data_IF_993054979204
#
_entry.id   IF_993054979204
#
_cell.length_a   1.000
_cell.length_b   1.000
_cell.length_c   1.000
_cell.angle_alpha   90.00
_cell.angle_beta   90.00
_cell.angle_gamma   90.00
#
_symmetry.space_group_name_H-M   'P 1'
#
loop_
_entity.id
_entity.type
_entity.pdbx_description
1 polymer ?
#
# COMPACT_ATOMS: atom_id res chain seq x y z
N UNK A 1 26.21 16.14 -3.91
CA UNK A 1 25.30 15.86 -3.94
C UNK A 1 24.65 14.23 -4.01
N UNK A 2 24.63 13.82 -2.77
CA UNK A 2 24.37 12.44 -2.62
C UNK A 2 23.24 11.60 -2.93
N UNK A 3 22.77 10.33 -3.00
CA UNK A 3 21.79 9.71 -3.53
C UNK A 3 20.32 10.57 -2.83
N UNK A 4 20.50 10.22 -1.03
CA UNK A 4 19.53 11.27 -0.46
C UNK A 4 19.24 12.53 -1.01
N UNK A 5 19.95 13.24 -1.17
CA UNK A 5 19.82 14.89 -1.75
C UNK A 5 18.89 14.66 -3.48
N UNK A 6 19.79 13.52 -4.15
CA UNK A 6 18.94 13.65 -5.75
C UNK A 6 17.65 12.98 -5.03
N UNK A 7 17.19 12.17 -4.21
CA UNK A 7 15.61 11.73 -4.06
C UNK A 7 14.93 12.17 -3.72
N UNK A 8 15.39 13.32 -2.38
CA UNK A 8 14.07 14.07 -1.89
C UNK A 8 14.13 15.67 -2.48
N UNK A 9 15.34 16.07 -3.23
CA UNK A 9 15.13 17.40 -3.83
C UNK A 9 15.08 17.50 -5.81
N UNK A 10 15.82 16.26 -5.98
CA UNK A 10 15.55 16.42 -7.66
C UNK A 10 14.26 15.92 -8.54
N UNK A 11 14.24 14.95 -7.73
CA UNK A 11 13.56 13.90 -8.59
C UNK A 11 12.12 13.82 -8.30
N UNK A 12 11.64 14.31 -7.15
CA UNK A 12 9.97 14.72 -6.97
C UNK A 12 9.04 15.68 -8.08
N UNK A 13 9.42 16.23 -8.47
CA UNK A 13 8.56 16.95 -9.43
C UNK A 13 8.84 16.08 -10.57
N UNK A 14 9.48 15.30 -11.15
CA UNK A 14 9.53 14.46 -12.25
C UNK A 14 8.89 13.01 -12.12
N UNK A 15 8.67 12.99 -10.43
CA UNK A 15 7.84 11.36 -10.20
C UNK A 15 6.26 11.78 -10.28
N UNK A 16 6.34 13.14 -10.09
CA UNK A 16 5.04 13.86 -9.83
C UNK A 16 4.00 14.00 -11.36
N UNK A 17 4.89 14.26 -12.35
CA UNK A 17 4.78 14.83 -13.46
C UNK A 17 4.54 13.20 -14.77
N UNK A 18 5.63 12.38 -14.36
CA UNK A 18 4.72 11.38 -14.63
C UNK A 18 4.02 10.20 -14.43
N UNK A 19 3.56 10.47 -12.73
CA UNK A 19 2.74 9.72 -12.06
C UNK A 19 1.33 10.47 -13.28
N UNK A 20 0.91 11.80 -13.16
CA UNK A 20 0.02 12.59 -13.15
C UNK A 20 -0.35 12.59 -15.17
N UNK A 21 0.50 11.90 -15.49
CA UNK A 21 0.33 11.72 -17.14
C UNK A 21 -0.14 10.45 -17.07
N UNK A 22 0.14 8.97 -16.52
CA UNK A 22 0.04 8.12 -16.80
C UNK A 22 -1.30 8.38 -15.96
N UNK A 23 -1.85 9.07 -14.44
CA UNK A 23 -3.30 8.89 -14.79
C UNK A 23 -4.22 9.16 -15.30
N UNK A 24 -3.94 10.32 -16.50
CA UNK A 24 -4.72 11.32 -17.26
C UNK A 24 -5.00 10.53 -18.50
N UNK A 25 -3.70 9.77 -18.69
CA UNK A 25 -3.85 8.40 -19.61
C UNK A 25 -4.66 8.00 -19.39
N UNK A 26 -4.88 7.00 -18.37
CA UNK A 26 -5.51 5.92 -17.37
C UNK A 26 -7.10 6.08 -17.59
N UNK A 27 -7.34 7.63 -16.89
CA UNK A 27 -8.69 8.37 -16.52
C UNK A 27 -9.43 8.22 -18.09
N UNK A 28 -8.58 8.90 -18.89
CA UNK A 28 -9.02 9.57 -20.52
C UNK A 28 -9.72 8.13 -21.06
N UNK A 29 -8.60 6.89 -20.77
CA UNK A 29 -9.38 5.74 -21.37
C UNK A 29 -10.44 5.24 -20.77
N UNK A 30 -10.75 5.23 -19.20
CA UNK A 30 -11.87 4.58 -18.89
C UNK A 30 -13.43 5.66 -19.54
N UNK A 31 -13.22 7.12 -19.63
CA UNK A 31 -13.98 7.83 -19.71
C UNK A 31 -14.47 7.73 -21.46
N UNK A 32 -13.06 8.28 -22.26
CA UNK A 32 -13.76 7.99 -23.50
C UNK A 32 -13.73 6.68 -24.29
N UNK A 33 -13.23 5.56 -23.67
CA UNK A 33 -13.67 4.16 -23.95
C UNK A 33 -14.49 3.39 -23.98
N UNK A 34 -15.21 4.02 -22.78
CA UNK A 34 -16.66 2.85 -22.64
C UNK A 34 -16.97 2.75 -23.01
N UNK A 35 -17.54 1.71 -23.71
CA UNK A 35 -18.98 1.41 -24.67
C UNK A 35 -20.27 0.94 -23.57
N UNK A 36 -21.33 2.29 -23.71
CA UNK A 36 -22.63 1.80 -23.32
C UNK A 36 -23.31 1.21 -23.40
N UNK A 37 -23.39 -0.40 -23.11
CA UNK A 37 -24.35 -1.14 -24.13
C UNK A 37 -26.09 -0.55 -23.08
N UNK A 38 -26.70 0.02 -24.35
CA UNK A 38 -28.14 0.23 -23.98
C UNK A 38 -28.72 -0.66 -23.22
N UNK A 39 -29.06 -0.59 -21.73
CA UNK A 39 -30.15 -1.88 -21.28
C UNK A 39 -31.26 -1.13 -20.39
N UNK A 40 -32.37 -1.67 -20.42
CA UNK A 40 -33.66 -1.42 -20.20
C UNK A 40 -33.42 -1.24 -18.37
N UNK A 41 -33.63 -0.34 -17.99
CA UNK A 41 -33.56 -0.12 -16.37
C UNK A 41 -34.64 -0.76 -15.75
N UNK A 42 -34.02 -1.77 -14.33
CA UNK A 42 -34.87 -2.27 -13.47
C UNK A 42 -35.23 -1.58 -12.36
N UNK A 43 -36.37 -0.60 -12.07
CA UNK A 43 -36.49 0.34 -11.05
C UNK A 43 -36.53 -0.61 -9.60
N UNK A 44 -35.57 -0.12 -8.54
CA UNK A 44 -35.23 -0.67 -7.24
C UNK A 44 -35.35 0.03 -6.18
N UNK A 45 -35.48 -0.39 -4.97
CA UNK A 45 -35.63 0.38 -3.96
C UNK A 45 -34.42 0.54 -3.55
N UNK A 46 -34.47 1.64 -2.68
CA UNK A 46 -32.91 2.22 -2.63
C UNK A 46 -32.08 1.62 -1.51
N UNK A 47 -32.58 0.79 -0.71
CA UNK A 47 -32.18 0.05 0.39
C UNK A 47 -31.73 -1.38 -0.50
N UNK A 48 -32.23 -1.89 -1.05
CA UNK A 48 -31.91 -3.32 -2.27
C UNK A 48 -30.50 -2.78 -3.02
N UNK A 49 -29.85 -1.51 -3.45
CA UNK A 49 -29.40 -0.88 -4.13
C UNK A 49 -28.19 -0.67 -3.26
N UNK A 50 -27.97 -0.13 -1.96
CA UNK A 50 -27.58 -0.25 -1.26
C UNK A 50 -26.76 -1.10 -0.63
N UNK A 51 -27.81 -2.80 -0.35
CA UNK A 51 -27.01 -3.76 -0.07
C UNK A 51 -26.29 -4.73 -1.36
N UNK A 52 -26.47 -4.11 -2.54
CA UNK A 52 -26.18 -4.93 -3.63
C UNK A 52 -24.96 -3.70 -3.59
N UNK A 53 -24.23 -2.99 -3.71
CA UNK A 53 -23.20 -1.74 -3.22
C UNK A 53 -22.47 -2.89 -2.06
N UNK A 54 -22.99 -3.14 -1.40
CA UNK A 54 -22.16 -3.44 -0.04
C UNK A 54 -21.79 -5.08 -0.60
N UNK A 55 -22.54 -5.92 -1.04
CA UNK A 55 -22.04 -7.39 -1.51
C UNK A 55 -21.29 -7.08 -2.70
N UNK A 56 -21.27 -6.56 -3.55
CA UNK A 56 -20.22 -6.38 -4.25
C UNK A 56 -18.50 -6.02 -3.91
N UNK A 57 -18.53 -5.72 -2.61
CA UNK A 57 -17.17 -5.74 -2.08
C UNK A 57 -16.91 -6.83 -1.36
N UNK A 58 -18.26 -7.39 -0.57
CA UNK A 58 -18.20 -8.42 0.15
C UNK A 58 -17.52 -9.44 -0.49
N UNK A 59 -18.61 -9.74 -1.38
CA UNK A 59 -19.00 -11.40 -1.92
C UNK A 59 -17.70 -11.56 -2.09
N UNK A 60 -16.93 -10.88 -3.06
CA UNK A 60 -15.23 -10.96 -3.23
C UNK A 60 -14.48 -11.47 -2.24
N UNK A 61 -14.69 -10.90 -0.99
CA UNK A 61 -13.72 -11.36 0.09
C UNK A 61 -14.27 -12.68 0.96
N UNK A 62 -15.37 -12.68 0.69
CA UNK A 62 -16.02 -14.25 1.45
C UNK A 62 -15.22 -15.47 0.62
N UNK A 63 -15.85 -15.01 -0.95
CA UNK A 63 -15.08 -16.54 -1.84
C UNK A 63 -13.22 -16.57 -1.72
N UNK A 64 -13.20 -15.33 -2.08
CA UNK A 64 -11.76 -15.75 -1.46
C UNK A 64 -11.14 -16.10 -0.25
N UNK A 65 -11.69 -15.91 0.84
CA UNK A 65 -11.86 -16.95 2.21
C UNK A 65 -11.59 -18.31 2.37
N UNK A 66 -12.63 -18.34 1.41
CA UNK A 66 -13.86 -19.79 1.00
C UNK A 66 -12.54 -20.96 0.29
N UNK A 67 -12.25 -20.06 -0.94
CA UNK A 67 -12.09 -21.04 -2.13
C UNK A 67 -10.44 -20.57 -2.23
N UNK A 68 -9.86 -19.41 -2.08
CA UNK A 68 -8.77 -19.58 -2.65
C UNK A 68 -7.60 -19.10 -0.55
N UNK A 69 -7.78 -19.61 0.35
CA UNK A 69 -7.02 -19.11 1.10
C UNK A 69 -5.76 -19.03 1.60
N UNK A 70 -4.76 -19.32 0.71
CA UNK A 70 -3.68 -19.05 0.76
C UNK A 70 -3.20 -17.89 0.06
N UNK A 71 -3.83 -17.18 -1.23
CA UNK A 71 -4.28 -15.90 -1.58
C UNK A 71 -5.07 -15.28 -0.99
N UNK A 72 -5.58 -15.28 -0.30
CA UNK A 72 -6.58 -14.57 0.91
C UNK A 72 -5.49 -13.81 1.59
N UNK A 73 -4.99 -15.36 2.49
CA UNK A 73 -4.40 -15.06 3.71
C UNK A 73 -2.82 -13.91 3.02
N UNK A 74 -1.91 -14.72 2.61
CA UNK A 74 -0.88 -13.84 1.83
C UNK A 74 -1.07 -12.68 1.62
N UNK A 75 -1.87 -12.76 0.29
CA UNK A 75 -2.42 -12.07 -0.27
C UNK A 75 -3.06 -9.86 -0.11
N UNK A 76 -4.27 -11.02 0.69
CA UNK A 76 -5.34 -9.62 1.37
C UNK A 76 -4.67 -9.42 2.46
N UNK A 77 -4.85 -10.36 3.08
CA UNK A 77 -4.44 -9.90 4.97
C UNK A 77 -3.05 -9.35 5.38
N UNK A 78 -1.95 -10.16 5.07
CA UNK A 78 -0.32 -10.13 5.14
C UNK A 78 0.10 -9.34 4.17
N UNK A 79 -0.28 -9.54 2.57
CA UNK A 79 0.47 -8.22 1.69
C UNK A 79 -0.27 -6.98 2.00
N UNK A 80 -1.96 -6.56 1.94
CA UNK A 80 -2.36 -5.42 1.74
C UNK A 80 -2.97 -4.83 3.23
N UNK A 81 -3.29 -5.50 3.97
CA UNK A 81 -4.22 -4.99 5.33
C UNK A 81 -3.36 -5.11 6.46
N UNK A 82 -2.34 -5.91 6.71
CA UNK A 82 -1.74 -5.78 7.27
C UNK A 82 -0.11 -5.35 7.17
N UNK A 83 -0.30 -5.54 5.65
CA UNK A 83 1.12 -5.05 5.22
C UNK A 83 1.56 -3.62 5.22
N UNK A 84 1.17 -3.24 4.04
CA UNK A 84 1.42 -2.15 2.69
C UNK A 84 0.64 -1.21 3.33
N UNK A 85 -0.09 -1.45 3.44
CA UNK A 85 -1.57 -0.28 4.08
C UNK A 85 -1.15 0.55 5.21
N UNK A 86 -1.06 -0.08 5.94
CA UNK A 86 -0.36 0.67 7.60
C UNK A 86 0.78 1.55 7.32
N UNK A 87 1.61 0.28 6.71
CA UNK A 87 3.43 0.41 6.86
C UNK A 87 3.35 2.03 5.73
N UNK A 88 2.44 2.15 4.58
CA UNK A 88 2.51 3.40 3.76
C UNK A 88 1.83 4.59 4.78
N UNK A 89 0.68 4.27 5.44
CA UNK A 89 0.11 5.41 5.90
C UNK A 89 -0.22 5.43 6.91
N UNK A 90 0.07 4.99 7.84
CA UNK A 90 0.45 5.08 9.46
C UNK A 90 1.78 4.58 9.83
N UNK A 91 2.71 4.26 9.54
CA UNK A 91 4.15 4.56 10.04
C UNK A 91 4.19 5.82 10.71
N UNK A 92 4.75 6.10 11.74
CA UNK A 92 5.25 7.35 12.07
C UNK A 92 5.72 8.23 11.31
N UNK A 93 7.15 7.68 10.82
CA UNK A 93 8.16 8.53 9.35
C UNK A 93 7.06 8.60 8.18
N UNK A 94 6.34 7.80 7.94
CA UNK A 94 5.62 8.28 7.23
C UNK A 94 4.51 9.52 7.10
N UNK A 95 4.25 8.95 8.43
CA UNK A 95 2.71 10.34 8.66
C UNK A 95 3.83 11.46 9.17
N UNK A 96 4.61 11.21 9.39
CA UNK A 96 5.59 12.33 9.92
C UNK A 96 5.84 13.29 8.32
N UNK A 97 6.34 12.42 7.37
CA UNK A 97 7.12 12.78 5.86
C UNK A 97 5.66 13.19 4.94
N UNK A 98 4.62 12.89 4.95
CA UNK A 98 3.55 13.29 4.55
C UNK A 98 2.77 14.59 4.85
N UNK A 99 2.92 14.33 6.70
CA UNK A 99 2.25 15.49 7.59
C UNK A 99 3.37 17.32 6.81
N UNK A 100 4.45 16.71 6.29
CA UNK A 100 5.88 17.78 5.90
C UNK A 100 4.80 18.25 4.64
N UNK A 101 4.47 17.91 3.50
CA UNK A 101 4.00 17.82 2.33
C UNK A 101 2.54 18.12 1.97
N UNK A 102 2.04 17.66 3.20
CA UNK A 102 0.53 17.60 2.64
C UNK A 102 -0.25 17.93 4.39
N UNK A 103 0.18 19.30 5.46
CA UNK A 103 -0.38 19.57 6.29
C UNK A 103 -1.55 18.70 7.09
N UNK A 104 -2.75 19.04 6.22
CA UNK A 104 -4.38 18.08 6.94
C UNK A 104 -3.74 16.75 7.57
N UNK A 105 -2.69 16.04 6.79
CA UNK A 105 -2.22 14.56 6.83
C UNK A 105 -2.06 14.57 8.18
N UNK A 106 -1.87 15.82 9.16
CA UNK A 106 -1.19 15.75 10.92
C UNK A 106 -2.65 14.99 11.98
N UNK A 107 -3.78 15.04 11.29
CA UNK A 107 -4.69 14.10 11.83
C UNK A 107 -4.62 12.94 12.01
N UNK A 108 -3.90 12.52 11.12
CA UNK A 108 -3.90 10.87 11.47
C UNK A 108 -2.83 10.67 12.32
N UNK A 109 -2.10 11.31 12.88
CA UNK A 109 -0.65 11.39 13.97
C UNK A 109 -1.38 10.42 15.43
N UNK A 110 -2.47 10.07 15.80
CA UNK A 110 -2.95 9.48 16.95
C UNK A 110 -3.07 8.32 16.48
N UNK A 111 -3.27 8.07 15.07
CA UNK A 111 -3.03 6.51 14.61
C UNK A 111 -1.83 5.66 13.92
N UNK A 112 -0.39 6.66 14.76
CA UNK A 112 0.90 5.84 14.05
C UNK A 112 1.33 5.30 15.07
N UNK A 113 2.30 4.03 13.81
CA UNK A 113 2.58 3.24 14.51
C UNK A 113 4.19 3.32 14.85
N UNK A 114 4.90 3.12 15.61
CA UNK A 114 6.04 3.14 15.90
C UNK A 114 6.79 2.29 15.00
N UNK A 115 8.25 2.89 14.68
CA UNK A 115 8.87 1.66 13.79
C UNK A 115 9.62 0.57 14.73
N UNK A 116 9.59 0.22 15.63
CA UNK A 116 10.42 -0.78 16.30
C UNK A 116 9.28 -1.10 17.38
N UNK A 117 9.40 -2.15 18.02
CA UNK A 117 9.00 -2.55 19.39
C UNK A 117 9.93 -2.07 20.69
N UNK A 118 11.31 -1.80 20.29
CA UNK A 118 12.14 -1.33 21.64
C UNK A 118 11.09 0.03 21.57
N UNK A 119 11.32 1.18 21.31
CA UNK A 119 11.01 2.24 21.76
C UNK A 119 9.24 2.85 22.53
N UNK A 120 8.50 1.88 22.35
CA UNK A 120 7.31 1.73 22.83
C UNK A 120 7.53 0.84 24.63
N UNK A 121 8.29 -0.12 24.49
CA UNK A 121 8.38 -1.23 25.05
C UNK A 121 9.49 -0.05 26.38
N UNK A 122 10.39 0.67 25.72
CA UNK A 122 11.25 1.53 26.58
C UNK A 122 10.35 2.17 27.49
N UNK A 123 9.37 3.08 26.56
CA UNK A 123 8.54 3.95 27.51
C UNK A 123 7.51 3.86 28.07
N UNK A 124 7.00 2.45 28.30
CA UNK A 124 6.05 1.90 29.15
C UNK A 124 6.77 0.77 30.32
N UNK A 125 7.84 0.36 30.29
CA UNK A 125 8.79 -0.08 31.43
C UNK A 125 10.09 1.05 32.04
N UNK A 126 9.97 2.21 31.53
CA UNK A 126 11.01 3.17 31.89
C UNK A 126 9.86 4.68 31.42
N UNK A 127 9.97 5.32 32.42
CA UNK A 127 9.24 6.97 32.22
C UNK A 127 10.20 7.70 31.56
N UNK A 128 11.50 7.35 29.99
CA UNK A 128 12.37 8.07 30.15
C UNK A 128 11.54 8.65 28.76
N UNK A 129 11.33 9.80 28.38
CA UNK A 129 10.88 10.72 27.55
C UNK A 129 11.88 10.18 25.93
N UNK A 130 11.36 9.94 24.82
CA UNK A 130 12.02 9.62 23.93
C UNK A 130 12.85 10.91 23.19
N UNK A 131 13.91 10.57 23.02
CA UNK A 131 15.35 11.76 23.18
C UNK A 131 15.40 11.98 21.32
N UNK A 132 14.51 11.89 20.57
CA UNK A 132 14.62 12.58 19.25
C UNK A 132 13.41 13.50 19.10
N UNK A 133 13.69 14.51 18.43
CA UNK A 133 13.25 15.75 18.24
C UNK A 133 11.65 15.74 17.20
N UNK A 134 11.62 14.44 16.56
CA UNK A 134 10.31 13.34 16.37
C UNK A 134 9.37 13.56 17.66
N UNK A 135 9.06 14.62 18.61
CA UNK A 135 8.39 14.54 19.87
C UNK A 135 7.08 14.38 20.00
N UNK A 136 6.53 13.00 19.53
CA UNK A 136 5.53 12.61 20.00
C UNK A 136 5.73 11.59 20.81
N UNK A 137 5.49 11.40 22.45
CA UNK A 137 5.02 10.20 22.98
C UNK A 137 4.08 8.96 22.53
N UNK A 138 5.19 7.54 21.74
CA UNK A 138 4.50 6.54 21.40
C UNK A 138 3.24 5.99 22.64
N UNK A 139 3.57 6.67 23.43
CA UNK A 139 2.33 6.17 24.75
C UNK A 139 1.37 6.55 24.27
N UNK A 140 1.10 7.91 23.71
CA UNK A 140 -0.20 8.56 23.38
C UNK A 140 -0.92 7.92 21.95
N UNK A 141 -0.70 7.31 21.26
CA UNK A 141 -1.15 6.36 20.51
C UNK A 141 -2.08 5.83 20.70
N UNK A 142 -3.41 6.15 19.68
CA UNK A 142 -4.53 4.92 19.90
C UNK A 142 -4.45 3.42 19.99
N UNK A 143 -3.12 2.85 19.84
CA UNK A 143 -2.62 1.37 19.90
C UNK A 143 -2.24 1.42 21.33
N UNK A 144 -1.96 2.10 22.11
CA UNK A 144 -1.59 1.73 23.51
C UNK A 144 -0.39 0.68 23.56
N UNK A 145 -0.47 0.05 24.67
CA UNK A 145 0.78 -0.97 24.86
C UNK A 145 0.59 -2.47 23.47
N UNK A 146 -0.73 -2.55 22.53
CA UNK A 146 -0.69 -3.00 21.47
C UNK A 146 0.60 -2.59 20.44
N UNK A 147 1.36 -1.75 20.67
CA UNK A 147 2.24 -1.28 20.14
C UNK A 147 3.64 -2.12 19.81
N UNK A 148 3.86 -2.77 21.24
CA UNK A 148 4.94 -3.74 21.42
C UNK A 148 4.63 -4.58 20.01
N UNK A 149 3.21 -5.21 20.15
CA UNK A 149 3.23 -6.61 18.77
C UNK A 149 2.84 -5.64 17.15
N UNK A 150 1.94 -4.34 17.41
CA UNK A 150 2.11 -3.53 16.18
C UNK A 150 2.98 -2.38 16.09
N UNK A 151 4.05 -3.01 15.52
CA UNK A 151 4.99 -2.11 15.08
C UNK A 151 5.48 -2.35 13.61
N UNK A 152 6.42 -1.40 13.07
CA UNK A 152 6.74 -1.03 11.55
C UNK A 152 7.99 -2.23 11.45
N UNK A 153 8.31 -3.08 11.99
CA UNK A 153 8.96 -4.18 12.14
C UNK A 153 8.13 -5.58 11.62
N UNK A 154 7.11 -5.38 12.20
CA UNK A 154 5.92 -6.80 12.41
C UNK A 154 5.41 -6.32 10.67
N UNK A 155 5.26 -5.28 10.81
CA UNK A 155 4.20 -4.87 9.45
C UNK A 155 5.22 -5.02 8.16
N UNK A 156 6.25 -4.48 8.08
CA UNK A 156 7.19 -4.62 6.62
C UNK A 156 7.50 -6.58 6.62
N UNK A 157 7.85 -6.73 8.05
CA UNK A 157 7.66 -8.50 7.64
C UNK A 157 6.87 -9.08 7.47
N UNK A 158 5.48 -8.96 7.70
CA UNK A 158 4.30 -9.41 7.41
C UNK A 158 3.84 -8.98 5.85
N UNK A 159 4.68 -7.93 5.64
CA UNK A 159 4.55 -7.17 3.93
C UNK A 159 5.20 -8.28 3.30
N UNK A 160 6.86 -8.18 3.28
CA UNK A 160 7.63 -9.08 2.85
C UNK A 160 7.07 -10.60 2.41
N UNK A 161 7.08 -11.05 3.73
CA UNK A 161 6.40 -12.46 3.33
C UNK A 161 5.31 -12.69 2.21
N UNK A 162 4.37 -11.76 2.66
CA UNK A 162 3.16 -11.40 1.32
C UNK A 162 3.88 -11.39 -0.09
N UNK A 163 4.74 -10.12 -0.41
CA UNK A 163 5.47 -10.14 -1.41
C UNK A 163 5.73 -11.50 -1.95
N UNK A 164 6.60 -12.39 -0.72
CA UNK A 164 7.55 -12.98 -0.93
C UNK A 164 6.60 -14.71 -1.95
N UNK A 165 5.06 -14.98 -1.07
CA UNK A 165 4.36 -15.93 -1.39
C UNK A 165 4.16 -14.96 -2.77
N UNK A 166 3.73 -14.33 -3.03
CA UNK A 166 3.41 -13.39 -4.62
C UNK A 166 4.12 -14.10 -5.36
N UNK A 167 5.13 -13.94 -5.36
CA UNK A 167 6.74 -13.89 -6.17
C UNK A 167 6.77 -15.45 -6.32
N UNK A 168 6.63 -16.30 -5.46
CA UNK A 168 6.26 -17.64 -5.65
C UNK A 168 5.57 -18.47 -6.14
N UNK A 169 3.87 -17.98 -5.86
CA UNK A 169 2.65 -18.54 -6.75
C UNK A 169 3.61 -17.94 -8.16
N UNK A 170 3.71 -16.97 -8.10
CA UNK A 170 3.92 -16.77 -9.35
C UNK A 170 4.95 -17.45 -10.43
N UNK A 171 6.02 -17.77 -9.59
CA UNK A 171 7.44 -18.55 -10.66
C UNK A 171 6.38 -19.76 -10.54
N UNK A 172 5.76 -20.40 -9.40
CA UNK A 172 5.21 -21.91 -9.78
C UNK A 172 4.45 -21.92 -10.40
N UNK A 173 3.72 -20.62 -11.13
CA UNK A 173 2.46 -20.80 -12.47
C UNK A 173 3.49 -20.54 -13.57
N UNK A 174 4.22 -19.97 -13.88
CA UNK A 174 5.05 -19.86 -14.94
C UNK A 174 5.34 -21.26 -15.00
N UNK A 175 6.17 -21.66 -14.06
CA UNK A 175 7.17 -23.28 -13.97
C UNK A 175 6.25 -23.94 -14.48
N UNK A 176 4.72 -24.05 -13.82
CA UNK A 176 4.14 -25.00 -14.37
C UNK A 176 3.08 -24.69 -15.95
N UNK A 177 3.14 -23.61 -16.75
CA UNK A 177 2.61 -23.17 -17.75
C UNK A 177 1.07 -23.09 -17.86
N UNK A 178 0.63 -23.18 -16.58
CA UNK A 178 -0.67 -22.58 -16.24
C UNK A 178 -1.82 -21.42 -16.71
N UNK A 179 -0.84 -20.35 -17.02
CA UNK A 179 -1.30 -19.17 -17.18
C UNK A 179 0.27 -18.50 -17.82
N UNK A 180 -0.32 -17.42 -18.52
CA UNK A 180 0.71 -16.36 -18.97
C UNK A 180 0.92 -15.35 -18.01
N UNK A 181 2.27 -15.44 -17.98
CA UNK A 181 2.56 -14.61 -16.76
C UNK A 181 3.86 -13.05 -17.43
N UNK A 182 2.76 -12.61 -16.91
CA UNK A 182 3.77 -11.16 -17.89
C UNK A 182 4.61 -10.57 -16.71
N UNK A 183 5.85 -10.18 -17.15
CA UNK A 183 7.55 -10.16 -16.81
C UNK A 183 7.13 -9.00 -15.88
N UNK A 184 6.19 -7.97 -16.27
CA UNK A 184 5.63 -6.43 -15.49
C UNK A 184 5.30 -6.40 -14.19
N UNK A 185 4.98 -7.99 -13.46
CA UNK A 185 4.31 -8.17 -11.94
C UNK A 185 5.22 -8.71 -11.79
N UNK A 186 6.43 -9.36 -12.49
CA UNK A 186 8.06 -9.46 -11.66
C UNK A 186 8.15 -8.43 -11.06
N UNK A 187 8.52 -7.80 -11.83
CA UNK A 187 9.51 -6.45 -11.68
C UNK A 187 8.68 -5.62 -10.63
N UNK A 188 7.46 -5.43 -10.78
CA UNK A 188 6.55 -4.77 -9.65
C UNK A 188 7.00 -5.01 -8.46
N UNK A 189 6.69 -6.21 -8.42
CA UNK A 189 6.84 -7.32 -6.88
C UNK A 189 8.40 -7.16 -6.22
N UNK A 190 9.16 -7.14 -7.28
CA UNK A 190 10.22 -7.15 -6.72
C UNK A 190 10.65 -5.45 -6.60
N UNK A 191 10.54 -5.39 -7.13
CA UNK A 191 10.55 -3.56 -6.97
C UNK A 191 9.95 -2.67 -5.36
N UNK A 192 8.53 -3.41 -5.23
CA UNK A 192 8.02 -3.39 -3.66
C UNK A 192 8.64 -4.30 -2.62
N UNK A 193 9.30 -5.27 -3.19
CA UNK A 193 10.01 -6.09 -1.86
C UNK A 193 11.38 -5.26 -1.95
N UNK A 194 12.03 -4.15 -2.55
CA UNK A 194 13.56 -3.65 -2.15
C UNK A 194 13.04 -2.37 -1.82
N UNK A 195 12.24 -1.66 -2.23
CA UNK A 195 11.23 -0.81 -1.10
C UNK A 195 11.33 -1.35 0.40
N UNK A 196 11.09 -2.68 0.45
CA UNK A 196 10.41 -3.23 2.00
C UNK A 196 11.48 -3.42 2.70
N UNK A 197 12.59 -3.91 2.17
CA UNK A 197 13.89 -4.58 2.46
C UNK A 197 15.10 -3.39 2.68
N UNK A 198 14.82 -2.38 1.60
CA UNK A 198 15.78 -0.98 2.24
C UNK A 198 15.18 0.06 3.08
N UNK A 199 14.22 0.02 3.18
CA UNK A 199 13.01 1.12 4.43
C UNK A 199 13.65 0.43 5.82
N UNK A 200 13.46 -0.97 6.00
CA UNK A 200 13.92 -1.77 7.22
C UNK A 200 15.24 -1.50 7.43
N UNK A 201 16.11 -1.92 6.48
CA UNK A 201 17.45 -1.57 7.06
C UNK A 201 17.88 -0.20 6.78
N UNK A 202 17.36 1.10 6.47
CA UNK A 202 17.04 2.26 7.11
C UNK A 202 16.88 2.49 8.37
N UNK A 203 15.95 2.17 8.73
CA UNK A 203 15.40 1.85 9.96
C UNK A 203 16.10 1.47 10.99
N UNK A 204 16.88 0.34 10.41
CA UNK A 204 18.15 -0.67 11.96
C UNK A 204 19.13 0.31 11.58
N UNK A 205 19.33 1.10 11.17
CA UNK A 205 20.91 1.65 10.41
C UNK A 205 21.78 -0.21 10.12
N UNK A 206 21.10 -0.36 9.10
CA UNK A 206 21.82 -1.45 8.50
C UNK A 206 22.41 -1.23 6.93
N UNK A 207 23.66 -1.79 6.54
CA UNK A 207 24.20 -2.56 7.40
C UNK A 207 25.56 -1.85 8.32
N UNK A 208 25.58 -0.53 8.02
CA UNK A 208 26.15 0.02 9.15
C UNK A 208 25.60 1.61 9.75
N UNK A 209 25.88 1.82 11.11
CA UNK A 209 25.51 2.67 11.55
C UNK A 209 25.91 4.25 10.88
N UNK A 210 27.05 4.13 10.48
CA UNK A 210 27.67 5.58 9.64
C UNK A 210 26.72 6.43 9.32
N UNK A 211 26.76 7.70 9.26
CA UNK A 211 25.70 8.23 8.53
C UNK A 211 25.87 8.44 7.07
N UNK A 212 27.12 8.40 6.47
CA UNK A 212 26.98 7.97 4.95
C UNK A 212 26.38 6.94 4.35
N UNK A 213 26.61 5.72 4.95
CA UNK A 213 25.60 4.25 4.79
C UNK A 213 24.35 4.46 5.14
N UNK A 214 24.30 4.98 6.14
CA UNK A 214 22.52 5.14 6.15
C UNK A 214 21.52 6.16 5.47
N UNK A 215 22.59 7.50 5.25
CA UNK A 215 21.98 8.73 4.09
C UNK A 215 21.98 7.70 2.73
N UNK A 216 22.46 6.95 2.81
CA UNK A 216 22.48 5.97 0.83
C UNK A 216 21.73 5.08 1.07
N UNK A 217 21.59 4.07 1.90
CA UNK A 217 19.95 3.50 1.95
C UNK A 217 18.64 3.86 2.17
N UNK A 218 18.74 5.25 2.85
CA UNK A 218 17.60 5.67 3.07
C UNK A 218 17.51 6.34 1.66
N UNK A 219 18.23 7.00 0.84
CA UNK A 219 17.67 7.30 -0.86
C UNK A 219 17.44 6.17 -1.48
N UNK A 220 18.00 5.11 -1.53
CA UNK A 220 17.67 3.99 -1.77
C UNK A 220 16.05 3.89 -1.81
N UNK A 221 15.60 3.44 -0.68
CA UNK A 221 14.36 3.80 -0.16
C UNK A 221 13.57 4.65 -0.80
N UNK A 222 14.13 6.16 -0.61
CA UNK A 222 12.94 6.95 -0.98
C UNK A 222 13.22 7.23 -2.79
N UNK A 223 13.87 6.81 -3.73
CA UNK A 223 14.65 6.72 -5.33
C UNK A 223 13.22 5.51 -5.28
N UNK A 224 13.57 3.89 -4.48
CA UNK A 224 12.52 2.89 -5.60
C UNK A 224 11.22 3.52 -4.94
N UNK A 225 10.70 3.75 -4.25
CA UNK A 225 9.63 4.13 -3.72
C UNK A 225 8.95 5.29 -4.61
N UNK A 226 9.76 6.39 -5.29
CA UNK A 226 9.15 7.14 -6.21
C UNK A 226 9.15 6.57 -7.67
N UNK A 227 10.46 5.45 -8.24
CA UNK A 227 10.35 5.06 -9.49
C UNK A 227 8.95 3.72 -9.16
N UNK A 228 8.29 3.43 -7.99
CA UNK A 228 7.20 2.70 -8.06
C UNK A 228 5.70 3.88 -8.08
N UNK A 229 6.04 4.81 -7.51
CA UNK A 229 5.10 5.67 -7.87
C UNK A 229 5.00 6.03 -8.76
N UNK A 230 5.98 6.70 -10.37
CA UNK A 230 5.76 6.97 -11.35
C UNK A 230 5.22 5.55 -12.20
N UNK A 231 5.87 4.58 -12.15
CA UNK A 231 4.83 3.52 -12.34
C UNK A 231 3.90 3.00 -12.51
N UNK A 232 3.26 3.63 -11.23
CA UNK A 232 1.69 3.02 -10.45
C UNK A 232 0.65 2.97 -11.79
N UNK A 233 0.87 4.12 -12.41
CA UNK A 233 -0.49 3.98 -13.45
C UNK A 233 0.03 3.20 -14.74
N UNK A 234 0.95 2.40 -14.63
CA UNK A 234 1.25 1.73 -16.12
C UNK A 234 1.49 -0.04 -15.56
N UNK A 235 1.38 -0.31 -13.99
CA UNK A 235 1.75 -1.55 -13.94
C UNK A 235 0.20 -2.09 -13.12
N UNK A 236 0.10 -3.44 -12.81
CA UNK A 236 -0.96 -3.89 -12.17
C UNK A 236 -1.41 -3.27 -11.07
N UNK A 237 -0.38 -2.17 -10.29
CA UNK A 237 -0.47 -2.23 -9.15
C UNK A 237 -1.63 -1.05 -8.62
N UNK A 238 -1.63 0.08 -10.16
CA UNK A 238 -2.95 0.47 -10.42
C UNK A 238 -4.50 0.63 -10.04
N UNK A 239 -4.16 -0.96 -9.27
CA UNK A 239 -5.64 -1.55 -8.92
C UNK A 239 -5.60 -1.39 -7.49
N UNK A 240 -4.83 -0.78 -6.61
CA UNK A 240 -4.07 -0.16 -5.54
C UNK A 240 -5.12 1.01 -5.78
N UNK A 241 -4.56 2.17 -5.90
CA UNK A 241 -5.05 3.57 -6.15
C UNK A 241 -6.32 3.33 -7.02
N UNK A 242 -6.65 2.72 -7.89
CA UNK A 242 -8.05 3.23 -8.10
C UNK A 242 -8.89 1.70 -9.08
N UNK A 243 -8.14 1.24 -10.00
CA UNK A 243 -8.43 0.33 -10.74
C UNK A 243 -9.65 -1.30 -9.95
N UNK A 244 -9.52 -1.01 -8.86
CA UNK A 244 -9.65 -2.34 -7.99
C UNK A 244 -11.44 -1.25 -7.73
N UNK A 245 -11.68 -0.34 -7.33
CA UNK A 245 -12.60 0.51 -6.83
C UNK A 245 -13.68 0.75 -7.72
N UNK A 246 -12.60 1.04 -9.03
CA UNK A 246 -13.74 1.61 -10.41
C UNK A 246 -14.38 0.29 -10.82
N UNK A 247 -13.44 -0.59 -11.34
CA UNK A 247 -14.43 -1.97 -11.50
C UNK A 247 -15.63 -2.33 -10.65
N UNK A 248 -15.50 -2.13 -9.50
CA UNK A 248 -16.49 -2.53 -8.79
C UNK A 248 -17.61 -1.84 -8.42
N UNK A 249 -17.44 -0.81 -8.90
CA UNK A 249 -18.42 0.44 -8.74
C UNK A 249 -19.32 0.25 -10.32
N UNK A 250 -18.33 -0.19 -10.91
CA UNK A 250 -18.69 -0.34 -12.56
C UNK A 250 -19.90 -1.74 -12.93
N UNK A 251 -19.28 -2.48 -11.80
CA UNK A 251 -19.83 -3.63 -11.75
C UNK A 251 -21.24 -3.80 -10.99
N UNK A 252 -21.31 -2.97 -9.76
CA UNK A 252 -22.36 -2.68 -9.03
C UNK A 252 -23.38 -1.76 -9.65
N UNK A 253 -22.88 -0.69 -10.88
CA UNK A 253 -23.65 0.01 -11.44
C UNK A 253 -24.43 -0.80 -12.70
N UNK A 254 -23.33 -1.64 -13.22
CA UNK A 254 -23.91 -2.43 -14.48
C UNK A 254 -24.73 -3.41 -14.14
N UNK A 255 -24.48 -4.31 -13.37
CA UNK A 255 -24.90 -5.68 -12.49
C UNK A 255 -26.80 -5.45 -11.89
N UNK A 256 -26.02 -4.57 -10.70
CA UNK A 256 -27.25 -4.59 -9.32
C UNK A 256 -28.30 -3.25 -10.04
N UNK A 257 -27.32 -2.22 -10.63
CA UNK A 257 -28.88 -0.83 -10.63
C UNK A 257 -29.30 -0.92 -12.15
N UNK A 258 -28.21 -1.29 -13.13
CA UNK A 258 -28.86 -1.43 -14.36
C UNK A 258 -29.93 -2.62 -14.85
N UNK A 259 -29.18 -3.45 -14.60
CA UNK A 259 -29.25 -4.99 -14.74
C UNK A 259 -30.74 -5.76 -13.64
N UNK A 260 -30.46 -5.16 -12.66
CA UNK A 260 -30.85 -5.85 -11.19
C UNK A 260 -30.92 -7.48 -11.10
N UNK A 261 -29.70 -8.01 -11.81
CA UNK A 261 -28.71 -9.44 -11.46
C UNK A 261 -28.99 -9.24 -9.99
N UNK A 262 -29.21 -10.12 -9.33
CA UNK A 262 -28.26 -10.31 -7.74
C UNK A 262 -27.37 -11.48 -7.99
#
# INVERSE_FOLDING_TARGET
MDLLDLAIYTLPPYVVAIFAFGVAYRVSRYIFMHKRAPVKRRPRPAPKLLIGLVKTFVDPLILGARLRKSDFISGLILLHILGVIPVIFLLGQHVAMFSYWFPPYSVLRPLSIPSSATSPALTLTAPVKPVSEMSWTYVESVWGPLTIVLNGDLLAILAMLGVMYKLGDKLWRAYRKIIHVRLGDFTALLLLLAILVTGFFATHHLPSGDVPTYRFVLGMHILLAEILVAALPFTKFWHFVFGYWYGKLHEWYDLKYRRGAL
#
